data_IF_286505305368
#
_entry.id   IF_286505305368
#
_cell.length_a   1.000
_cell.length_b   1.000
_cell.length_c   1.000
_cell.angle_alpha   90.00
_cell.angle_beta   90.00
_cell.angle_gamma   90.00
#
_symmetry.space_group_name_H-M   'P 1'
#
loop_
_entity.id
_entity.type
_entity.pdbx_description
1 polymer ?
#
# COMPACT_ATOMS: atom_id res chain seq x y z
N UNK A 1 6.71 -28.01 40.29
CA UNK A 1 7.33 -27.16 39.13
C UNK A 1 6.81 -27.16 37.97
N UNK A 2 5.94 -26.40 38.17
CA UNK A 2 4.86 -25.98 36.88
C UNK A 2 5.13 -25.12 36.24
N UNK A 3 6.00 -25.48 35.03
CA UNK A 3 6.62 -24.76 33.90
C UNK A 3 4.91 -23.45 33.01
N UNK A 4 5.23 -22.40 33.43
CA UNK A 4 4.08 -21.42 32.67
C UNK A 4 4.19 -21.39 31.56
N UNK A 5 3.68 -21.93 30.22
CA UNK A 5 3.67 -21.43 29.06
C UNK A 5 3.57 -20.30 28.77
N UNK A 6 4.31 -19.40 27.85
CA UNK A 6 4.20 -18.11 27.29
C UNK A 6 2.82 -18.08 26.75
N UNK A 7 2.03 -17.15 27.70
CA UNK A 7 0.83 -16.32 26.35
C UNK A 7 1.39 -15.74 25.33
N UNK A 8 1.03 -16.38 24.20
CA UNK A 8 0.97 -15.75 23.18
C UNK A 8 0.32 -14.42 22.84
N UNK A 9 1.28 -13.77 22.75
CA UNK A 9 0.99 -12.24 22.15
C UNK A 9 -0.08 -12.10 21.04
N UNK A 10 -1.50 -11.64 22.10
CA UNK A 10 -2.42 -11.27 21.60
C UNK A 10 -2.24 -10.34 20.25
N UNK A 11 -2.68 -10.28 18.83
CA UNK A 11 -2.15 -9.40 17.85
C UNK A 11 -3.01 -7.94 18.51
N UNK A 12 -2.17 -6.88 17.97
CA UNK A 12 -2.71 -5.42 18.61
C UNK A 12 -4.20 -5.44 18.10
N UNK A 13 -4.87 -4.69 18.53
CA UNK A 13 -6.03 -4.02 17.99
C UNK A 13 -5.50 -2.61 16.92
N UNK A 14 -6.13 -2.86 15.85
CA UNK A 14 -5.99 -1.55 14.73
C UNK A 14 -6.31 -0.17 15.29
N UNK A 15 -5.54 0.11 15.32
CA UNK A 15 -5.82 2.01 15.83
C UNK A 15 -5.95 2.76 14.53
N UNK A 16 -6.90 3.36 14.68
CA UNK A 16 -6.85 4.39 13.06
C UNK A 16 -5.68 5.11 12.94
N UNK A 17 -5.06 5.55 13.99
CA UNK A 17 -3.63 6.45 13.71
C UNK A 17 -2.47 5.46 13.35
N UNK A 18 -2.43 4.56 13.55
CA UNK A 18 -1.33 3.64 12.96
C UNK A 18 -1.77 3.36 11.00
N UNK A 19 -3.08 3.44 11.07
CA UNK A 19 -4.05 3.00 10.01
C UNK A 19 -3.42 4.42 9.35
N UNK A 20 -3.75 5.33 9.44
CA UNK A 20 -3.51 6.99 8.57
C UNK A 20 -2.27 6.77 8.70
N UNK A 21 -1.24 6.44 9.50
CA UNK A 21 0.01 6.61 8.89
C UNK A 21 0.48 5.79 8.01
N UNK A 22 0.11 4.82 8.10
CA UNK A 22 0.81 3.64 6.79
C UNK A 22 0.03 4.54 5.78
N UNK A 23 -0.96 4.83 5.42
CA UNK A 23 -1.67 5.68 4.39
C UNK A 23 -0.86 6.84 3.77
N UNK A 24 -0.21 7.16 4.89
CA UNK A 24 0.18 8.51 4.68
C UNK A 24 1.69 7.84 4.21
N UNK A 25 2.76 7.13 4.58
CA UNK A 25 3.23 6.37 4.15
C UNK A 25 3.48 5.76 2.74
N UNK A 26 2.19 5.02 2.25
CA UNK A 26 1.94 4.70 1.12
C UNK A 26 2.02 5.58 0.34
N UNK A 27 1.68 7.01 0.78
CA UNK A 27 1.53 8.30 -0.03
C UNK A 27 2.55 8.73 -0.74
N UNK A 28 3.61 8.60 0.90
CA UNK A 28 5.03 9.33 0.16
C UNK A 28 5.92 8.76 -0.63
N UNK A 29 5.70 7.40 -0.59
CA UNK A 29 6.79 6.23 -1.54
C UNK A 29 6.19 6.25 -2.72
N UNK A 30 4.76 6.21 -3.17
CA UNK A 30 4.39 6.28 -4.42
C UNK A 30 4.83 7.92 -5.14
N UNK A 31 4.70 9.07 -4.08
CA UNK A 31 5.53 10.10 -5.07
C UNK A 31 6.46 10.41 -5.35
N UNK A 32 7.36 10.03 -4.36
CA UNK A 32 9.04 9.62 -4.57
C UNK A 32 9.33 8.80 -5.90
N UNK A 33 8.51 7.97 -5.95
CA UNK A 33 8.57 6.98 -6.64
C UNK A 33 8.34 7.74 -8.50
N UNK A 34 7.03 8.17 -8.36
CA UNK A 34 6.65 8.93 -9.51
C UNK A 34 7.60 10.37 -9.78
N UNK A 35 8.25 11.07 -8.83
CA UNK A 35 9.45 12.06 -8.83
C UNK A 35 10.30 11.48 -9.78
N UNK A 36 10.78 10.58 -9.13
CA UNK A 36 11.95 9.90 -9.76
C UNK A 36 11.46 9.31 -11.48
N UNK A 37 10.73 8.91 -11.56
CA UNK A 37 10.06 8.43 -12.97
C UNK A 37 10.01 9.58 -13.79
N UNK A 38 9.30 10.55 -13.12
CA UNK A 38 8.82 11.18 -14.29
C UNK A 38 9.84 12.68 -14.46
N UNK A 39 11.15 12.62 -13.56
CA UNK A 39 12.23 13.17 -13.81
C UNK A 39 13.33 12.56 -14.90
N UNK A 40 12.90 11.57 -15.31
CA UNK A 40 13.35 10.71 -16.40
C UNK A 40 13.11 10.39 -17.50
N UNK A 41 11.39 10.71 -17.56
CA UNK A 41 10.36 10.29 -18.59
C UNK A 41 9.70 11.43 -19.78
N UNK A 42 9.52 11.14 -20.68
CA UNK A 42 8.53 11.91 -21.75
C UNK A 42 7.24 12.29 -20.79
N UNK A 43 7.13 12.31 -19.99
CA UNK A 43 5.86 12.88 -19.05
C UNK A 43 4.52 12.53 -19.63
N UNK A 44 4.14 11.34 -19.98
CA UNK A 44 3.25 10.28 -20.15
C UNK A 44 2.58 10.34 -18.62
N UNK A 45 1.76 10.82 -17.83
CA UNK A 45 1.45 10.48 -16.84
C UNK A 45 -0.67 10.03 -17.11
N UNK A 46 -1.00 9.04 -16.57
CA UNK A 46 -2.43 8.96 -16.32
C UNK A 46 -2.81 9.49 -15.10
N UNK A 47 -4.37 10.38 -15.40
CA UNK A 47 -4.65 10.63 -13.91
C UNK A 47 -5.06 10.32 -12.97
N UNK A 48 -4.89 8.49 -12.84
CA UNK A 48 -5.42 8.11 -11.37
C UNK A 48 -3.34 7.61 -10.83
N UNK A 49 -2.52 8.56 -11.27
CA UNK A 49 -0.87 7.41 -10.65
C UNK A 49 -1.38 8.02 -9.62
N UNK A 50 -1.14 7.30 -8.34
CA UNK A 50 -1.18 7.25 -6.83
C UNK A 50 -2.39 7.41 -6.32
N UNK A 51 -3.09 7.21 -6.92
CA UNK A 51 -4.28 6.43 -5.98
C UNK A 51 -4.28 5.39 -5.36
N UNK A 52 -4.79 5.77 -4.25
CA UNK A 52 -5.32 4.41 -2.86
C UNK A 52 -6.55 4.52 -2.49
N UNK A 53 -7.16 3.18 -2.89
CA UNK A 53 -8.71 3.18 -2.75
C UNK A 53 -8.76 1.88 -1.05
N UNK A 54 -9.49 2.41 -0.27
CA UNK A 54 -9.86 1.48 0.91
C UNK A 54 -11.44 0.96 0.85
N UNK A 55 -11.49 -0.52 0.69
CA UNK A 55 -12.48 -1.22 0.19
C UNK A 55 -13.00 -1.23 1.85
N UNK A 56 -14.28 -1.01 1.89
CA UNK A 56 -15.34 -1.21 3.40
C UNK A 56 -16.18 -2.40 2.97
N UNK A 57 -16.53 -3.10 4.24
CA UNK A 57 -17.68 -3.64 4.97
C UNK A 57 -18.68 -3.18 4.06
N UNK A 58 -19.88 -4.25 3.04
CA UNK A 58 -21.06 -3.63 2.62
C UNK A 58 -22.07 -3.16 3.37
N UNK A 59 -23.45 -2.74 2.94
CA UNK A 59 -24.77 -3.05 3.64
C UNK A 59 -24.98 -4.02 4.48
N UNK A 60 -24.90 -5.61 3.29
CA UNK A 60 -25.12 -6.43 4.12
C UNK A 60 -24.16 -6.82 5.34
N UNK A 61 -22.96 -6.83 5.21
CA UNK A 61 -22.19 -6.87 6.22
C UNK A 61 -22.23 -6.44 7.69
N UNK A 62 -23.00 -5.42 7.40
CA UNK A 62 -22.93 -4.58 8.72
C UNK A 62 -24.30 -4.72 9.00
N UNK A 63 -25.19 -4.99 8.53
CA UNK A 63 -26.71 -5.55 8.87
C UNK A 63 -26.70 -6.73 9.41
N UNK A 64 -25.78 -7.73 9.01
CA UNK A 64 -25.48 -8.84 9.82
C UNK A 64 -24.95 -9.00 10.95
N UNK A 65 -24.07 -7.58 11.22
CA UNK A 65 -23.48 -7.93 12.79
C UNK A 65 -22.33 -7.51 12.46
N UNK A 66 -21.10 -7.62 11.72
CA UNK A 66 -19.90 -7.00 11.14
C UNK A 66 -19.78 -5.68 11.51
N UNK A 67 -18.43 -5.37 12.35
CA UNK A 67 -18.01 -4.29 13.05
C UNK A 67 -17.63 -3.22 11.14
N UNK A 68 -17.57 -2.27 11.11
CA UNK A 68 -16.70 -1.34 10.29
C UNK A 68 -15.56 -1.71 10.22
N UNK A 69 -14.98 -2.17 8.94
CA UNK A 69 -13.42 -2.64 8.63
C UNK A 69 -13.13 -1.96 7.58
N UNK A 70 -11.49 -2.14 7.10
CA UNK A 70 -10.88 -2.28 6.00
C UNK A 70 -10.81 -3.45 5.61
N UNK A 71 -11.45 -4.22 4.22
CA UNK A 71 -11.55 -5.63 3.61
C UNK A 71 -10.52 -5.83 2.54
N UNK A 72 -10.04 -5.15 1.66
CA UNK A 72 -8.82 -4.33 1.14
C UNK A 72 -8.67 -2.98 1.02
N UNK A 73 -7.20 -2.81 0.44
CA UNK A 73 -6.30 -1.55 -0.46
C UNK A 73 -6.37 -1.69 -1.86
N UNK A 74 -6.66 -1.09 -2.80
CA UNK A 74 -6.39 -0.53 -4.18
C UNK A 74 -5.14 0.35 -4.05
N UNK A 75 -4.22 -0.06 -5.05
CA UNK A 75 -2.97 0.81 -5.22
C UNK A 75 -3.34 0.77 -6.61
N UNK A 76 -3.03 1.63 -6.75
CA UNK A 76 -3.10 2.26 -9.16
C UNK A 76 -1.53 2.71 -9.19
N UNK A 77 -0.63 2.01 -9.48
CA UNK A 77 0.68 2.85 -10.27
C UNK A 77 1.38 2.01 -11.80
N UNK A 78 1.61 3.23 -12.36
CA UNK A 78 2.17 2.73 -13.66
C UNK A 78 3.54 2.81 -12.99
N UNK A 79 4.43 2.64 -12.59
CA UNK A 79 5.62 3.10 -11.92
C UNK A 79 6.08 1.91 -10.70
N UNK A 80 5.31 1.60 -10.14
CA UNK A 80 5.39 0.66 -9.30
C UNK A 80 4.92 -0.26 -9.45
N UNK A 81 5.59 -1.63 -9.79
CA UNK A 81 4.63 -2.93 -9.31
C UNK A 81 4.47 -3.74 -10.66
N UNK A 82 4.28 -5.05 -10.70
CA UNK A 82 4.24 -5.50 -11.97
C UNK A 82 2.82 -5.47 -12.96
N UNK A 83 1.93 -4.39 -12.38
CA UNK A 83 0.46 -4.01 -13.27
C UNK A 83 0.01 -2.81 -12.68
N UNK A 84 -1.10 -2.40 -13.33
CA UNK A 84 -1.68 -1.06 -12.99
C UNK A 84 -2.18 -0.83 -11.69
N UNK A 85 -2.60 -2.03 -11.55
CA UNK A 85 -3.71 -1.96 -10.47
C UNK A 85 -3.58 -3.01 -9.38
N UNK A 86 -3.45 -2.81 -8.40
CA UNK A 86 -3.25 -3.84 -7.76
C UNK A 86 -3.89 -4.05 -5.83
N UNK A 87 -4.63 -5.16 -5.87
CA UNK A 87 -5.63 -5.18 -4.08
C UNK A 87 -4.66 -6.30 -3.31
N UNK A 88 -4.57 -5.59 -2.30
CA UNK A 88 -4.14 -5.95 -0.80
C UNK A 88 -5.17 -6.02 -0.13
N UNK A 89 -4.93 -7.39 0.88
CA UNK A 89 -5.88 -7.80 2.08
C UNK A 89 -6.27 -6.94 3.03
N UNK A 90 -4.65 -6.32 3.49
CA UNK A 90 -4.56 -5.08 4.61
C UNK A 90 -4.04 -3.70 3.93
N UNK A 91 -4.18 -2.75 4.84
CA UNK A 91 -2.89 -1.76 4.78
C UNK A 91 -1.66 -1.61 4.80
N UNK A 92 -1.15 -2.83 5.62
CA UNK A 92 -0.11 -3.72 5.93
C UNK A 92 0.63 -4.29 4.98
N UNK A 93 0.59 -4.91 4.59
CA UNK A 93 0.14 -5.69 3.06
C UNK A 93 0.63 -5.21 2.06
N UNK A 94 -0.12 -3.67 1.88
CA UNK A 94 0.25 -3.22 0.78
C UNK A 94 1.38 -2.13 1.05
N UNK A 95 1.83 -1.95 2.25
CA UNK A 95 2.90 -0.62 2.41
C UNK A 95 4.59 -2.22 2.56
N UNK A 96 3.89 -3.06 3.10
CA UNK A 96 5.56 -3.70 2.99
C UNK A 96 5.44 -4.42 1.09
N UNK A 97 4.72 -4.32 0.60
CA UNK A 97 4.91 -4.91 -1.10
C UNK A 97 5.10 -3.31 -1.51
N UNK A 98 4.51 -1.97 -1.47
CA UNK A 98 5.12 -1.05 -2.30
C UNK A 98 6.65 -0.55 -1.81
N UNK A 99 6.84 -0.91 -0.15
CA UNK A 99 8.28 -0.54 -0.04
C UNK A 99 9.10 -0.87 -0.56
N UNK A 100 8.47 -2.50 -1.03
CA UNK A 100 9.95 -3.26 -2.23
C UNK A 100 10.13 -2.68 -3.34
N UNK A 101 9.09 -2.43 -3.76
CA UNK A 101 8.46 -1.71 -5.63
C UNK A 101 9.58 -0.55 -5.56
N UNK A 102 9.05 0.70 -4.34
CA UNK A 102 10.17 1.40 -4.12
C UNK A 102 11.31 1.28 -4.28
N UNK A 103 12.09 0.68 -3.27
CA UNK A 103 13.13 0.10 -3.42
C UNK A 103 13.92 0.06 -4.72
N UNK A 104 12.92 -0.96 -5.47
CA UNK A 104 13.72 -1.26 -6.70
C UNK A 104 13.57 -0.47 -7.59
N UNK A 105 12.38 0.47 -7.52
CA UNK A 105 12.19 1.82 -8.67
C UNK A 105 13.38 3.00 -8.30
N UNK A 106 13.69 3.55 -7.15
CA UNK A 106 14.79 4.41 -6.26
C UNK A 106 16.09 3.64 -6.83
N UNK A 107 16.57 2.81 -7.57
CA UNK A 107 17.77 1.70 -7.49
C UNK A 107 17.67 1.55 -9.16
N UNK A 108 16.88 1.93 -9.93
CA UNK A 108 17.01 2.49 -12.06
C UNK A 108 17.81 3.68 -11.84
N UNK A 109 19.13 3.26 -12.67
CA UNK A 109 19.11 4.76 -13.41
C UNK A 109 18.68 5.05 -14.79
N UNK A 110 17.78 5.79 -15.23
CA UNK A 110 17.11 6.30 -16.44
C UNK A 110 17.82 6.31 -17.28
N UNK A 111 19.01 5.88 -18.22
CA UNK A 111 19.63 6.90 -18.78
C UNK A 111 19.00 6.96 -20.61
N UNK A 112 19.49 8.46 -20.80
CA UNK A 112 18.73 8.72 -22.29
C UNK A 112 18.69 8.22 -22.99
N UNK A 113 19.47 6.95 -23.31
CA UNK A 113 19.91 5.61 -24.06
C UNK A 113 18.53 4.95 -24.08
N UNK A 114 17.64 4.72 -23.17
CA UNK A 114 16.54 3.66 -23.13
C UNK A 114 15.30 3.51 -23.40
N UNK A 115 15.75 4.56 -24.30
CA UNK A 115 14.25 5.06 -24.53
C UNK A 115 13.74 5.06 -26.30
#
# INVERSE_FOLDING_TARGET
>A
MTSGDPEGQKPSEPSFQGDLEALRELQRLLDEAYEHYFANSDGYCKSSEGYIGLDLNNYFERRDGEPLRIKGVEVYSYVLGPSRRHTFPTIAAALDTVRRWHAEEMSCDYSEEDW
#
